data_IF_775126228034
#
_entry.id   IF_775126228034
#
_cell.length_a   1.000
_cell.length_b   1.000
_cell.length_c   1.000
_cell.angle_alpha   90.00
_cell.angle_beta   90.00
_cell.angle_gamma   90.00
#
_symmetry.space_group_name_H-M   'P 1'
#
loop_
_entity.id
_entity.type
_entity.pdbx_description
1 polymer ?
#
# COMPACT_ATOMS: atom_id res chain seq x y z
N UNK A 1 4.28 -17.06 17.72
CA UNK A 1 4.84 -15.85 16.32
C UNK A 1 5.86 -15.14 16.59
N UNK A 2 5.88 -14.50 18.05
CA UNK A 2 7.05 -13.47 18.64
C UNK A 2 8.64 -13.81 18.08
N UNK A 3 8.75 -14.99 18.95
CA UNK A 3 9.78 -15.74 18.42
C UNK A 3 10.11 -16.40 17.03
N UNK A 4 9.43 -16.55 16.55
CA UNK A 4 9.20 -17.01 14.77
C UNK A 4 9.72 -15.87 14.11
N UNK A 5 9.18 -13.88 14.55
CA UNK A 5 9.72 -13.56 13.91
C UNK A 5 10.70 -12.61 14.43
N UNK A 6 11.68 -12.76 15.89
CA UNK A 6 12.26 -12.48 16.20
C UNK A 6 14.01 -13.02 15.45
N UNK A 7 13.57 -14.75 15.20
CA UNK A 7 14.70 -15.53 14.34
C UNK A 7 14.33 -15.02 13.21
N UNK A 8 14.25 -13.73 12.16
CA UNK A 8 14.31 -14.01 11.04
C UNK A 8 15.52 -12.80 10.86
N UNK A 9 15.88 -12.87 9.46
CA UNK A 9 16.89 -12.22 9.11
C UNK A 9 16.33 -10.84 8.87
N UNK A 10 17.44 -9.62 9.06
CA UNK A 10 17.17 -8.75 8.58
C UNK A 10 16.14 -8.39 6.86
N UNK A 11 16.87 -9.33 6.23
CA UNK A 11 16.26 -9.24 4.70
C UNK A 11 15.21 -9.58 4.98
N UNK A 12 14.71 -11.05 5.50
CA UNK A 12 13.24 -11.13 5.54
C UNK A 12 12.54 -10.40 5.92
N UNK A 13 12.85 -9.62 7.72
CA UNK A 13 12.02 -8.83 8.17
C UNK A 13 11.53 -7.39 6.97
N UNK A 14 12.58 -7.26 5.91
CA UNK A 14 12.40 -5.91 5.42
C UNK A 14 11.45 -6.54 3.87
N UNK A 15 11.17 -7.65 3.12
CA UNK A 15 10.60 -8.38 2.76
C UNK A 15 9.69 -8.75 3.01
N UNK A 16 9.24 -9.15 4.50
CA UNK A 16 7.78 -9.36 5.33
C UNK A 16 7.05 -7.91 4.99
N UNK A 17 8.02 -7.17 5.37
CA UNK A 17 7.30 -5.35 5.74
C UNK A 17 6.92 -4.43 4.15
N UNK A 18 7.91 -5.00 3.10
CA UNK A 18 7.50 -4.85 1.71
C UNK A 18 6.22 -5.61 0.97
N UNK A 19 6.48 -6.87 1.34
CA UNK A 19 4.93 -7.46 1.13
C UNK A 19 4.03 -6.96 1.83
N UNK A 20 3.97 -7.09 3.05
CA UNK A 20 2.59 -6.25 3.84
C UNK A 20 2.04 -4.49 3.26
N UNK A 21 3.03 -3.94 3.40
CA UNK A 21 2.95 -2.47 2.92
C UNK A 21 2.24 -2.51 1.53
N UNK A 22 3.18 -2.96 0.57
CA UNK A 22 2.13 -3.45 -0.52
C UNK A 22 1.25 -4.20 -1.01
N UNK A 23 1.32 -4.72 -0.40
CA UNK A 23 -0.23 -5.75 0.00
C UNK A 23 -1.42 -4.79 -0.20
N UNK A 24 -1.26 -4.23 1.15
CA UNK A 24 -2.58 -3.10 2.10
C UNK A 24 -2.60 -2.32 0.52
N UNK A 25 -1.95 -1.63 -0.25
CA UNK A 25 -2.16 -0.51 -0.93
C UNK A 25 -2.79 -0.47 -1.86
N UNK A 26 -2.18 -1.96 -2.24
CA UNK A 26 -2.58 -2.83 -3.48
C UNK A 26 -3.96 -3.72 -3.32
N UNK A 27 -4.24 -4.29 -2.31
CA UNK A 27 -5.60 -4.49 -2.14
C UNK A 27 -6.89 -3.00 -1.64
N UNK A 28 -6.52 -2.34 -0.62
CA UNK A 28 -7.46 -1.36 -0.55
C UNK A 28 -7.23 -0.15 -1.70
N UNK A 29 -6.10 0.04 -2.52
CA UNK A 29 -6.15 0.61 -4.08
C UNK A 29 -7.27 0.08 -4.74
N UNK A 30 -7.16 -1.32 -4.93
CA UNK A 30 -8.13 -2.39 -6.15
C UNK A 30 -9.53 -2.24 -5.27
N UNK A 31 -9.43 -2.42 -4.07
CA UNK A 31 -11.44 -2.53 -3.70
C UNK A 31 -11.50 -1.14 -3.47
N UNK A 32 -10.89 0.00 -3.53
CA UNK A 32 -12.12 1.14 -3.84
C UNK A 32 -11.69 1.44 -4.99
N UNK A 33 -11.07 1.41 -6.04
CA UNK A 33 -11.13 1.39 -7.64
C UNK A 33 -12.36 0.12 -7.84
N UNK A 34 -12.39 -0.62 -7.80
CA UNK A 34 -13.58 -2.09 -8.06
C UNK A 34 -14.63 -1.09 -7.52
N UNK A 35 -14.81 -0.54 -6.28
CA UNK A 35 -16.15 -0.24 -5.40
C UNK A 35 -16.53 0.80 -6.37
N UNK A 36 -15.60 1.97 -6.33
CA UNK A 36 -16.07 3.00 -6.84
C UNK A 36 -16.49 3.50 -8.39
N UNK A 37 -15.75 2.30 -9.52
CA UNK A 37 -15.43 2.43 -10.89
C UNK A 37 -16.57 1.01 -11.58
N UNK A 38 -17.53 0.40 -10.64
CA UNK A 38 -18.19 -0.76 -11.01
C UNK A 38 -19.43 -0.70 -10.16
N UNK A 39 -19.06 -1.26 -8.76
CA UNK A 39 -19.86 -1.71 -8.01
C UNK A 39 -20.72 -0.47 -7.57
N UNK A 40 -20.42 0.46 -6.92
CA UNK A 40 -21.44 1.98 -6.61
C UNK A 40 -21.94 2.39 -8.29
N UNK A 41 -21.91 2.77 -9.41
CA UNK A 41 -22.31 2.52 -10.53
C UNK A 41 -23.20 1.70 -11.10
N UNK A 42 -22.99 0.69 -11.08
CA UNK A 42 -23.57 -0.37 -11.42
C UNK A 42 -25.01 -0.85 -10.23
N UNK A 43 -25.00 0.02 -9.04
CA UNK A 43 -26.55 0.10 -8.64
C UNK A 43 -26.81 1.41 -8.12
N UNK A 44 -26.40 2.22 -9.23
CA UNK A 44 -27.06 3.26 -9.41
C UNK A 44 -26.54 4.54 -8.02
N UNK A 45 -25.41 4.33 -7.18
CA UNK A 45 -25.15 4.93 -6.33
C UNK A 45 -24.26 5.38 -6.45
N UNK A 46 -23.72 6.91 -6.45
CA UNK A 46 -22.63 7.66 -6.40
C UNK A 46 -22.26 8.77 -7.82
N UNK A 47 -21.84 9.75 -7.58
CA UNK A 47 -21.29 10.43 -8.88
C UNK A 47 -19.77 10.60 -8.43
N UNK A 48 -19.32 11.17 -9.74
CA UNK A 48 -18.40 11.99 -9.60
C UNK A 48 -18.00 13.22 -8.73
N UNK A 49 -17.40 13.30 -7.53
CA UNK A 49 -17.81 14.72 -7.27
C UNK A 49 -17.10 15.76 -7.82
N UNK A 50 -15.91 15.71 -8.14
CA UNK A 50 -14.81 16.20 -9.10
C UNK A 50 -14.87 15.46 -10.75
N UNK A 51 -15.28 16.39 -11.82
CA UNK A 51 -15.72 15.73 -13.20
C UNK A 51 -14.10 15.97 -13.83
N UNK A 52 -13.32 16.56 -13.24
CA UNK A 52 -12.31 17.36 -14.14
C UNK A 52 -10.83 16.16 -14.21
N UNK A 53 -10.28 16.05 -15.47
CA UNK A 53 -9.55 15.65 -15.86
C UNK A 53 -8.30 15.51 -14.86
N UNK A 54 -7.61 14.38 -14.71
CA UNK A 54 -6.22 14.05 -13.77
C UNK A 54 -5.60 15.38 -14.52
N UNK A 55 -4.48 15.77 -13.52
CA UNK A 55 -3.33 16.57 -14.06
C UNK A 55 -2.29 15.44 -14.78
N UNK A 56 -1.64 16.17 -16.02
CA UNK A 56 -0.89 15.62 -16.98
C UNK A 56 0.57 14.85 -15.66
N UNK A 57 0.61 13.59 -15.47
CA UNK A 57 1.23 13.03 -14.51
C UNK A 57 1.08 12.70 -13.40
N UNK A 58 -0.02 12.94 -13.13
CA UNK A 58 -0.68 12.88 -11.63
C UNK A 58 -0.46 11.40 -10.91
N UNK A 59 -1.20 10.51 -11.91
CA UNK A 59 -1.03 9.14 -11.52
C UNK A 59 0.11 8.79 -11.20
N UNK A 60 1.13 9.11 -12.58
CA UNK A 60 2.88 8.93 -11.68
C UNK A 60 2.94 9.19 -10.77
N UNK A 61 2.93 10.18 -10.02
CA UNK A 61 3.66 10.73 -9.22
C UNK A 61 3.13 10.03 -7.85
N UNK A 62 1.40 9.93 -7.62
CA UNK A 62 1.09 9.35 -6.79
C UNK A 62 1.71 7.67 -6.91
N UNK A 63 1.60 7.29 -7.63
CA UNK A 63 2.22 5.72 -7.81
C UNK A 63 3.39 5.56 -7.13
N UNK A 64 4.34 6.52 -7.93
CA UNK A 64 5.77 6.70 -7.50
C UNK A 64 5.93 7.39 -5.89
N UNK A 65 4.86 8.28 -5.02
CA UNK A 65 5.34 8.37 -3.69
C UNK A 65 5.02 7.28 -2.94
N UNK A 66 3.43 6.48 -3.28
CA UNK A 66 3.20 5.43 -2.88
C UNK A 66 4.60 4.00 -2.65
N UNK A 67 5.07 4.11 -3.68
CA UNK A 67 6.13 3.29 -3.97
C UNK A 67 7.28 3.90 -3.24
N UNK A 68 7.88 4.87 -2.79
CA UNK A 68 8.42 5.41 -1.95
C UNK A 68 8.09 5.69 -0.20
N UNK A 69 6.78 5.64 0.15
CA UNK A 69 6.30 4.98 1.32
C UNK A 69 6.04 3.78 1.49
N UNK A 70 5.65 2.70 0.57
CA UNK A 70 6.05 1.36 0.48
C UNK A 70 7.63 0.91 1.28
N UNK A 71 8.64 1.43 -0.02
CA UNK A 71 9.89 0.89 0.51
C UNK A 71 10.69 1.77 1.62
N UNK A 72 10.06 2.87 2.05
CA UNK A 72 10.13 3.59 3.47
C UNK A 72 9.78 2.84 5.36
N UNK A 73 8.47 2.47 4.73
CA UNK A 73 8.01 1.64 5.87
C UNK A 73 8.21 0.56 5.76
N UNK A 74 8.51 -0.72 4.74
CA UNK A 74 8.67 -1.97 4.58
C UNK A 74 9.85 -1.91 4.83
N UNK A 75 10.90 -1.21 4.25
CA UNK A 75 12.51 -1.39 4.87
C UNK A 75 12.68 -1.18 6.48
N UNK A 76 11.95 0.13 6.92
CA UNK A 76 12.35 0.89 8.10
C UNK A 76 11.79 -0.13 8.99
N UNK A 77 10.73 -1.59 8.47
CA UNK A 77 10.37 -2.84 9.94
C UNK A 77 11.74 -2.86 10.31
N UNK A 78 13.19 -3.12 10.03
CA UNK A 78 14.43 -3.19 10.48
C UNK A 78 14.52 -2.90 11.65
N UNK A 79 14.17 -1.88 11.68
CA UNK A 79 14.04 -0.63 13.69
C UNK A 79 13.59 -1.06 14.19
N UNK A 80 12.36 -1.03 14.37
CA UNK A 80 11.38 -2.34 15.55
C UNK A 80 12.08 -3.48 15.70
N UNK A 81 12.26 -4.39 15.24
CA UNK A 81 12.78 -5.56 14.80
C UNK A 81 13.95 -5.63 15.35
N UNK A 82 14.95 -4.68 15.35
CA UNK A 82 16.69 -4.42 15.35
C UNK A 82 16.80 -4.03 17.07
N UNK A 83 15.48 -3.51 18.07
CA UNK A 83 15.26 -3.22 19.37
C UNK A 83 15.18 -4.72 19.84
N UNK A 84 14.59 -5.62 18.76
CA UNK A 84 13.99 -7.47 19.82
C UNK A 84 15.35 -8.02 19.53
N UNK A 85 16.10 -7.50 18.64
CA UNK A 85 17.52 -8.58 18.76
C UNK A 85 18.34 -8.07 19.95
#
# INVERSE_FOLDING_TARGET
>A
MAQAFEALSAWQVMLAGLLFFGGIYLAFGAATWLLTRHVLPALGMGRPLDPRPLAPGQMRRELAQSGLSILLFGTGMIFPWGLLQ
#
